data_IF_782480077711
#
_entry.id   IF_782480077711
#
_cell.length_a   1.000
_cell.length_b   1.000
_cell.length_c   1.000
_cell.angle_alpha   90.00
_cell.angle_beta   90.00
_cell.angle_gamma   90.00
#
_symmetry.space_group_name_H-M   'P 1'
#
loop_
_entity.id
_entity.type
_entity.pdbx_description
1 polymer ?
#
# COMPACT_ATOMS: atom_id res chain seq x y z
N UNK A 1 10.25 -1.13 -54.59
CA UNK A 1 8.93 -0.35 -54.33
C UNK A 1 8.48 -1.52 -53.43
N UNK A 2 8.90 -2.91 -52.90
CA UNK A 2 8.54 -3.88 -52.35
C UNK A 2 9.35 -4.14 -51.78
N UNK A 3 10.42 -3.57 -51.20
CA UNK A 3 11.33 -3.53 -50.29
C UNK A 3 11.44 -2.05 -49.38
N UNK A 4 10.97 -1.44 -50.07
CA UNK A 4 10.35 -0.15 -49.19
C UNK A 4 9.54 -0.30 -48.04
N UNK A 5 8.44 -1.24 -48.39
CA UNK A 5 7.25 -1.24 -47.67
C UNK A 5 7.71 -2.28 -47.00
N UNK A 6 8.56 -3.33 -46.64
CA UNK A 6 8.65 -4.24 -46.04
C UNK A 6 9.60 -3.62 -44.75
N UNK A 7 10.56 -2.62 -45.16
CA UNK A 7 11.32 -1.96 -44.21
C UNK A 7 10.25 -1.15 -42.96
N UNK A 8 9.72 -0.24 -43.79
CA UNK A 8 8.90 0.46 -42.93
C UNK A 8 7.71 -0.41 -41.99
N UNK A 9 7.51 -1.42 -42.20
CA UNK A 9 6.18 -2.33 -41.76
C UNK A 9 7.44 -3.10 -40.06
N UNK A 10 9.16 -3.13 -40.44
CA UNK A 10 9.33 -3.82 -39.51
C UNK A 10 10.12 -2.57 -38.78
N UNK A 11 10.21 -1.69 -39.08
CA UNK A 11 10.18 -0.14 -38.34
C UNK A 11 8.72 -0.26 -37.26
N UNK A 12 8.20 -0.25 -37.89
CA UNK A 12 6.73 0.53 -37.29
C UNK A 12 6.18 -1.17 -35.96
N UNK A 13 6.73 -2.23 -36.38
CA UNK A 13 6.90 -3.34 -35.45
C UNK A 13 7.85 -3.15 -34.28
N UNK A 14 8.88 -2.61 -34.45
CA UNK A 14 10.19 -2.30 -33.76
C UNK A 14 9.95 -1.09 -32.62
N UNK A 15 8.46 -0.29 -32.83
CA UNK A 15 8.46 1.04 -32.35
C UNK A 15 7.40 0.61 -31.57
N UNK A 16 6.37 -0.09 -31.94
CA UNK A 16 5.24 -0.76 -30.72
C UNK A 16 5.76 -1.76 -29.72
N UNK A 17 7.47 -2.46 -29.93
CA UNK A 17 7.81 -3.42 -29.36
C UNK A 17 8.37 -2.48 -27.94
N UNK A 18 8.82 -1.55 -28.14
CA UNK A 18 9.07 -0.55 -26.67
C UNK A 18 8.14 0.37 -26.07
N UNK A 19 7.08 -0.36 -25.89
CA UNK A 19 6.26 0.37 -25.67
C UNK A 19 6.58 -0.71 -23.78
N UNK A 20 7.35 0.56 -23.05
CA UNK A 20 8.29 0.66 -21.74
C UNK A 20 7.49 -0.19 -20.68
N UNK A 21 7.36 -1.30 -20.49
CA UNK A 21 6.27 -1.56 -19.21
C UNK A 21 6.68 -0.53 -18.12
N UNK A 22 6.21 0.53 -18.03
CA UNK A 22 6.11 1.28 -16.98
C UNK A 22 5.14 0.81 -15.64
N UNK A 23 6.37 0.35 -15.12
CA UNK A 23 5.86 -0.57 -13.70
C UNK A 23 4.84 0.93 -13.72
N UNK A 24 3.84 0.80 -13.14
CA UNK A 24 3.08 1.46 -11.94
C UNK A 24 3.92 1.86 -11.05
N UNK A 25 4.00 3.37 -10.62
CA UNK A 25 4.94 3.63 -9.42
C UNK A 25 3.55 3.55 -8.72
N UNK A 26 4.03 3.42 -7.37
CA UNK A 26 3.21 3.98 -5.98
C UNK A 26 3.20 5.30 -5.93
N UNK A 27 2.19 6.23 -5.63
CA UNK A 27 2.22 7.19 -5.04
C UNK A 27 2.95 8.24 -4.15
N UNK A 28 3.44 7.11 -3.30
CA UNK A 28 4.42 8.04 -2.36
C UNK A 28 5.97 7.54 -3.02
N UNK A 29 6.55 6.59 -4.07
CA UNK A 29 7.36 6.26 -4.61
C UNK A 29 8.42 5.44 -3.50
N UNK A 30 7.78 4.73 -2.85
CA UNK A 30 8.59 3.87 -1.76
C UNK A 30 8.84 2.13 -1.98
N UNK A 31 10.04 1.90 -1.47
CA UNK A 31 10.36 0.63 -2.30
C UNK A 31 10.71 0.27 -1.02
N UNK A 32 10.28 -1.23 -0.20
CA UNK A 32 10.43 -2.09 0.93
C UNK A 32 11.68 -2.85 0.97
N UNK A 33 12.25 -2.93 2.28
CA UNK A 33 13.11 -4.40 1.91
C UNK A 33 11.92 -5.26 2.26
N UNK A 34 12.29 -6.72 2.16
CA UNK A 34 11.52 -7.90 2.22
C UNK A 34 10.95 -8.42 3.74
N UNK A 35 12.02 -8.11 4.56
CA UNK A 35 11.82 -7.71 5.38
C UNK A 35 10.16 -6.71 6.20
N UNK A 36 10.79 -5.38 5.77
CA UNK A 36 9.47 -4.48 5.96
C UNK A 36 8.25 -4.85 5.06
N UNK A 37 8.23 -5.74 3.80
CA UNK A 37 7.37 -6.12 3.34
C UNK A 37 6.73 -7.16 4.54
N UNK A 38 6.95 -7.98 4.73
CA UNK A 38 7.03 -9.03 5.85
C UNK A 38 6.31 -7.78 7.16
N UNK A 39 6.75 -7.46 7.57
CA UNK A 39 6.10 -6.43 8.89
C UNK A 39 4.90 -5.81 8.73
N UNK A 40 4.93 -5.33 7.52
CA UNK A 40 3.51 -4.55 6.86
C UNK A 40 2.57 -5.59 6.84
N UNK A 41 2.79 -7.28 6.44
CA UNK A 41 1.86 -7.83 6.04
C UNK A 41 1.31 -9.03 7.46
N UNK A 42 2.37 -8.69 8.11
CA UNK A 42 1.46 -9.39 9.72
C UNK A 42 0.81 -8.07 10.77
N UNK A 43 0.96 -7.20 10.61
CA UNK A 43 0.34 -5.98 11.16
C UNK A 43 -0.94 -6.02 10.26
N UNK A 44 -0.82 -5.81 8.99
CA UNK A 44 -2.54 -5.91 8.36
C UNK A 44 -3.20 -7.06 8.60
N UNK A 45 -2.61 -8.29 8.17
CA UNK A 45 -3.15 -9.94 9.15
C UNK A 45 -3.90 -9.14 10.01
N UNK A 46 -3.28 -8.77 11.33
CA UNK A 46 -3.83 -8.59 12.48
C UNK A 46 -4.63 -7.58 12.71
N UNK A 47 -4.14 -6.48 11.84
CA UNK A 47 -5.62 -5.62 12.10
C UNK A 47 -6.88 -5.59 11.38
N UNK A 48 -7.34 -6.01 10.00
CA UNK A 48 -7.93 -6.26 8.71
C UNK A 48 -7.49 -7.53 8.29
N UNK A 49 -6.82 -8.91 8.43
CA UNK A 49 -6.61 -9.89 7.58
C UNK A 49 -7.87 -10.36 7.22
N UNK A 50 -9.54 -10.39 8.10
CA UNK A 50 -10.42 -11.15 7.93
C UNK A 50 -11.52 -10.46 6.79
N UNK A 51 -11.05 -9.24 6.63
CA UNK A 51 -12.07 -8.15 6.14
C UNK A 51 -11.79 -8.45 4.49
N UNK A 52 -12.62 -6.90 4.13
CA UNK A 52 -12.60 -6.80 2.51
C UNK A 52 -11.33 -6.72 2.01
N UNK A 53 -10.52 -6.51 0.94
CA UNK A 53 -9.27 -6.17 0.40
C UNK A 53 -9.36 -4.73 0.23
N UNK A 54 -10.18 -3.75 0.04
CA UNK A 54 -10.65 -2.33 0.13
C UNK A 54 -9.98 -2.01 1.81
N UNK A 55 -10.43 -3.04 2.73
CA UNK A 55 -9.75 -2.36 4.01
C UNK A 55 -8.32 -2.53 4.11
N UNK A 56 -7.79 -3.42 3.61
CA UNK A 56 -6.57 -4.27 3.92
C UNK A 56 -5.48 -2.83 3.29
N UNK A 57 -5.78 -2.60 1.84
CA UNK A 57 -5.02 -1.45 0.83
C UNK A 57 -5.41 -0.05 1.95
N UNK A 58 -6.55 0.27 1.99
CA UNK A 58 -6.61 1.48 3.14
C UNK A 58 -5.89 1.08 4.49
N UNK A 59 -5.62 0.16 5.48
CA UNK A 59 -4.73 0.08 6.27
C UNK A 59 -3.18 0.41 5.86
N UNK A 60 -2.53 -0.43 4.74
CA UNK A 60 -1.44 -0.18 3.94
C UNK A 60 -0.97 1.10 3.58
N UNK A 61 -2.27 1.75 2.97
CA UNK A 61 -2.30 3.00 3.00
C UNK A 61 -2.06 4.42 3.81
N UNK A 62 -2.29 4.19 5.06
CA UNK A 62 -2.54 4.84 6.16
C UNK A 62 -1.33 5.05 6.40
N UNK A 63 -0.31 3.62 6.54
CA UNK A 63 0.96 3.19 6.89
C UNK A 63 1.62 3.99 6.23
N UNK A 64 1.67 4.39 4.95
CA UNK A 64 2.45 4.75 4.09
C UNK A 64 2.04 6.06 4.32
N UNK A 65 1.32 6.99 4.40
CA UNK A 65 0.46 8.25 4.41
C UNK A 65 1.49 8.72 5.80
N UNK A 66 1.15 8.07 6.75
CA UNK A 66 2.18 8.48 7.97
C UNK A 66 3.58 8.39 7.37
N UNK A 67 4.12 7.51 6.86
CA UNK A 67 5.67 7.75 6.53
C UNK A 67 6.26 8.79 6.04
N UNK A 68 5.12 9.41 5.10
CA UNK A 68 5.46 10.88 4.42
C UNK A 68 4.71 11.50 5.27
N UNK A 69 4.13 11.83 6.22
CA UNK A 69 3.57 12.91 6.72
C UNK A 69 4.58 13.15 7.58
N UNK A 70 5.02 14.90 7.84
CA UNK A 70 5.91 15.23 8.98
C UNK A 70 5.79 15.00 10.15
N UNK A 71 4.71 14.92 10.61
CA UNK A 71 3.84 14.63 12.49
C UNK A 71 4.68 13.04 12.82
N UNK A 72 4.66 12.10 12.24
CA UNK A 72 4.89 11.07 12.01
C UNK A 72 6.65 10.46 11.78
N UNK A 73 6.96 9.65 11.89
CA UNK A 73 8.12 8.81 12.04
C UNK A 73 8.21 8.54 10.90
N UNK A 74 9.61 8.80 9.81
CA UNK A 74 10.02 8.50 8.14
C UNK A 74 10.24 7.28 7.70
N UNK A 75 9.90 5.70 8.66
CA UNK A 75 10.45 4.99 8.41
C UNK A 75 8.98 3.92 8.94
N UNK A 76 9.16 2.84 7.92
CA UNK A 76 8.07 2.30 8.40
C UNK A 76 8.06 1.01 9.68
N UNK A 77 9.08 0.72 10.05
CA UNK A 77 9.23 0.43 11.44
C UNK A 77 8.82 1.07 12.44
N UNK A 78 9.59 2.51 12.62
CA UNK A 78 9.37 3.24 13.60
C UNK A 78 7.60 3.88 13.16
N UNK A 79 6.91 4.12 12.07
CA UNK A 79 5.35 4.26 12.27
C UNK A 79 4.87 3.21 12.93
N UNK A 80 5.18 2.04 12.51
CA UNK A 80 4.44 0.95 12.87
C UNK A 80 4.56 0.96 14.51
N UNK A 81 5.88 1.01 15.15
CA UNK A 81 6.25 0.83 16.55
C UNK A 81 5.89 1.89 17.23
N UNK A 82 4.91 2.65 16.68
CA UNK A 82 5.20 4.07 17.38
C UNK A 82 4.10 4.16 18.60
N UNK A 83 4.12 4.26 19.86
CA UNK A 83 3.42 3.90 20.78
C UNK A 83 1.98 4.25 20.78
N UNK A 84 1.16 3.67 20.79
CA UNK A 84 -0.63 3.44 21.20
C UNK A 84 -0.96 3.66 19.56
N UNK A 85 -0.20 3.55 18.48
CA UNK A 85 -0.92 3.78 17.00
C UNK A 85 -1.36 1.95 16.60
N UNK A 86 -0.49 0.88 16.98
CA UNK A 86 -1.02 -0.55 16.80
C UNK A 86 -0.86 -1.18 17.89
N UNK A 87 -2.03 -1.45 18.20
CA UNK A 87 -2.19 -2.42 19.59
C UNK A 87 -1.07 -3.97 19.56
N UNK A 88 -1.42 -4.32 18.82
CA UNK A 88 -0.82 -5.69 18.18
C UNK A 88 0.98 -5.42 18.01
N UNK A 89 1.18 -4.53 18.09
CA UNK A 89 2.87 -4.27 18.44
C UNK A 89 3.36 -4.52 19.74
N UNK A 90 2.54 -3.80 20.53
CA UNK A 90 3.03 -3.40 22.05
C UNK A 90 2.98 -4.77 22.48
N UNK A 91 1.74 -5.72 21.80
CA UNK A 91 1.96 -7.14 22.54
C UNK A 91 2.14 -8.20 22.22
N UNK A 92 3.52 -7.94 21.12
CA UNK A 92 4.79 -9.03 20.19
C UNK A 92 3.42 -9.74 19.34
N UNK A 93 2.11 -9.42 19.54
CA UNK A 93 1.13 -10.18 18.04
C UNK A 93 1.96 -10.61 17.51
N UNK A 94 2.64 -9.42 16.61
CA UNK A 94 3.15 -9.36 15.75
C UNK A 94 4.07 -10.41 15.20
N UNK A 95 5.01 -10.82 16.12
CA UNK A 95 5.67 -12.04 15.96
C UNK A 95 4.98 -13.84 15.76
N UNK A 96 3.98 -13.58 16.58
CA UNK A 96 2.82 -14.76 16.04
C UNK A 96 1.91 -14.50 14.53
N UNK A 97 1.94 -13.41 13.97
CA UNK A 97 1.28 -13.56 12.99
C UNK A 97 1.76 -13.91 11.79
N UNK A 98 0.55 -14.85 11.22
CA UNK A 98 0.99 -15.39 9.90
C UNK A 98 -0.23 -14.70 8.79
N UNK A 99 0.32 -14.14 8.15
CA UNK A 99 -0.14 -13.24 6.86
C UNK A 99 -0.49 -14.40 5.77
N UNK A 100 -1.85 -13.99 5.57
CA UNK A 100 -2.13 -14.95 4.46
C UNK A 100 -1.62 -14.56 2.41
N UNK A 101 -1.86 -15.41 1.81
CA UNK A 101 -1.15 -15.04 0.45
C UNK A 101 -2.12 -13.84 0.11
N UNK A 102 -3.23 -13.91 0.30
CA UNK A 102 -3.61 -12.38 0.21
C UNK A 102 -3.80 -11.36 0.24
N UNK A 103 -3.25 -11.66 1.68
CA UNK A 103 -2.57 -10.18 2.59
C UNK A 103 -1.24 -10.06 1.95
N UNK A 104 -0.12 -10.99 1.64
CA UNK A 104 1.02 -10.52 0.69
C UNK A 104 0.52 -9.56 -0.88
N UNK A 105 0.03 -10.23 -1.55
CA UNK A 105 -0.98 -9.56 -2.67
C UNK A 105 -1.19 -8.37 -2.38
N UNK A 106 -2.26 -8.08 -1.76
CA UNK A 106 -2.31 -7.01 -1.06
C UNK A 106 -1.25 -5.08 -0.72
N UNK A 107 -0.58 -5.86 0.01
CA UNK A 107 0.74 -5.23 -0.28
C UNK A 107 1.62 -5.05 -1.22
N UNK A 108 1.39 -6.11 -2.10
CA UNK A 108 2.16 -6.26 -3.63
C UNK A 108 1.82 -4.97 -4.37
N UNK A 109 0.34 -5.37 -4.55
CA UNK A 109 -0.80 -4.31 -5.14
C UNK A 109 -0.81 -2.26 -4.49
N UNK A 110 -0.71 -2.31 -3.52
CA UNK A 110 -0.36 -1.10 -3.09
C UNK A 110 1.03 -0.39 -3.50
N UNK A 111 2.07 -1.35 -3.53
CA UNK A 111 3.73 -1.09 -3.58
C UNK A 111 3.47 -0.99 -5.31
N UNK A 112 2.91 -1.79 -5.82
CA UNK A 112 2.37 -1.50 -7.62
C UNK A 112 2.29 -0.70 -8.01
N UNK A 113 2.07 -0.17 -6.88
CA UNK A 113 0.65 1.46 -7.33
C UNK A 113 -0.61 1.08 -7.99
N UNK A 114 -1.37 0.06 -7.83
CA UNK A 114 -2.58 -0.65 -8.71
C UNK A 114 -3.99 -0.41 -7.44
N UNK A 115 -3.32 0.75 -6.43
CA UNK A 115 -4.60 0.58 -5.87
C UNK A 115 -4.31 2.18 -4.95
N UNK A 116 -5.46 3.08 -5.11
CA UNK A 116 -5.97 4.73 -4.61
C UNK A 116 -7.35 4.44 -4.11
N UNK A 117 -7.25 4.03 -2.58
CA UNK A 117 -8.71 3.82 -1.87
C UNK A 117 -8.57 5.37 -0.73
N UNK A 118 -7.56 5.51 -0.18
CA UNK A 118 -7.35 7.12 0.69
C UNK A 118 -6.78 7.81 0.12
N UNK A 119 -7.08 9.25 0.19
CA UNK A 119 -6.66 10.38 0.28
C UNK A 119 -5.27 10.97 0.88
N UNK A 120 -4.19 11.17 1.11
CA UNK A 120 -2.97 11.29 1.77
C UNK A 120 -3.09 12.00 3.18
N UNK A 121 -3.96 12.67 3.41
CA UNK A 121 -4.65 13.18 4.72
C UNK A 121 -4.79 12.24 5.58
N UNK A 122 -5.77 10.95 5.19
CA UNK A 122 -6.12 9.72 6.20
C UNK A 122 -4.73 9.03 6.79
N UNK A 123 -4.74 9.79 7.93
CA UNK A 123 -3.60 9.29 8.73
C UNK A 123 -4.32 8.41 9.95
N UNK A 124 -5.35 8.36 10.44
CA UNK A 124 -6.02 7.47 11.49
C UNK A 124 -7.19 6.56 10.83
N UNK A 125 -7.62 5.55 11.53
CA UNK A 125 -8.16 4.53 11.45
C UNK A 125 -8.36 3.64 12.60
N UNK A 126 -10.02 3.48 12.87
CA UNK A 126 -10.36 2.91 13.80
C UNK A 126 -11.74 2.40 13.53
N UNK A 127 -12.01 1.22 14.13
CA UNK A 127 -13.58 0.40 14.30
C UNK A 127 -14.75 1.73 14.51
N UNK A 128 -14.06 2.71 14.95
CA UNK A 128 -15.15 3.73 15.38
C UNK A 128 -14.68 4.86 14.57
N UNK A 129 -15.55 5.95 14.47
CA UNK A 129 -15.41 6.70 13.43
C UNK A 129 -14.26 7.70 13.94
N UNK A 130 -13.27 7.82 13.80
CA UNK A 130 -11.88 8.79 14.00
C UNK A 130 -11.36 9.70 12.98
N UNK A 131 -11.05 10.47 13.68
CA UNK A 131 -10.60 11.89 12.86
C UNK A 131 -11.47 12.74 12.15
N UNK A 132 -11.03 13.61 11.26
CA UNK A 132 -12.53 14.58 10.65
C UNK A 132 -12.49 13.80 9.28
N UNK A 133 -13.73 13.63 8.77
CA UNK A 133 -14.48 13.14 7.50
C UNK A 133 -14.26 11.70 7.44
N UNK A 134 -14.64 11.28 8.48
CA UNK A 134 -14.40 9.78 8.53
C UNK A 134 -14.86 8.93 7.60
N UNK A 135 -14.64 8.29 6.34
CA UNK A 135 -15.17 7.01 5.82
C UNK A 135 -15.20 5.73 6.32
N UNK A 136 -16.03 5.05 5.92
CA UNK A 136 -15.76 3.43 6.50
C UNK A 136 -15.71 2.64 5.25
N UNK A 137 -14.78 1.74 5.04
CA UNK A 137 -13.89 1.06 4.42
C UNK A 137 -13.76 -0.87 5.28
N UNK A 138 -15.20 -1.45 4.81
CA UNK A 138 -15.24 -3.25 5.71
C UNK A 138 -15.64 -2.52 7.32
N UNK A 139 -14.98 -2.95 8.21
CA UNK A 139 -15.16 -2.80 9.45
C UNK A 139 -14.64 -1.70 9.83
N UNK A 140 -13.56 -1.11 9.39
CA UNK A 140 -12.55 0.35 9.62
C UNK A 140 -12.62 1.45 9.43
N UNK A 141 -13.09 2.54 9.95
CA UNK A 141 -13.19 3.83 9.35
C UNK A 141 -11.61 4.43 9.36
N UNK A 142 -11.89 5.48 8.51
CA UNK A 142 -10.83 5.87 8.31
C UNK A 142 -10.60 7.88 8.47
N UNK A 143 -10.35 8.50 9.18
CA UNK A 143 -10.73 9.72 8.98
C UNK A 143 -9.12 10.70 8.98
N UNK A 144 -9.46 11.75 8.63
CA UNK A 144 -8.10 12.70 8.42
C UNK A 144 -7.61 13.57 9.68
N UNK A 145 -6.70 14.15 9.70
CA UNK A 145 -5.96 14.53 10.92
C UNK A 145 -5.81 16.03 10.85
N UNK A 146 -6.75 16.65 11.79
CA UNK A 146 -6.38 18.20 11.71
C UNK A 146 -4.93 18.67 11.83
#
# INVERSE_FOLDING_TARGET
MKIIKKLTIVTLLLLIFTATNVKAQNRWNIQLTVEEIELVSRIVQLECGYDIRESKYATIETIFNRVFDPRYPNTVEEVLSQKGQFSTWKNRNIDKATPTNDTYECVTMVLNGQTNVLEYDRLKFNNKPIGQNPIKIGAQYYGSQK
#
